data_IF_778566588557
#
_entry.id   IF_778566588557
#
_cell.length_a   1.000
_cell.length_b   1.000
_cell.length_c   1.000
_cell.angle_alpha   90.00
_cell.angle_beta   90.00
_cell.angle_gamma   90.00
#
_symmetry.space_group_name_H-M   'P 1'
#
loop_
_entity.id
_entity.type
_entity.pdbx_description
1 polymer ?
#
# COMPACT_ATOMS: atom_id res chain seq x y z
N UNK A 1 -53.69 15.59 -16.79
CA UNK A 1 -53.01 14.53 -16.19
C UNK A 1 -52.19 13.66 -17.27
N UNK A 2 -51.25 13.73 -18.06
CA UNK A 2 -50.25 13.27 -18.94
C UNK A 2 -49.19 13.54 -19.74
N UNK A 3 -48.46 14.37 -18.80
CA UNK A 3 -46.89 15.20 -19.12
C UNK A 3 -45.64 14.07 -19.07
N UNK A 4 -45.72 13.49 -17.38
CA UNK A 4 -44.60 12.86 -16.86
C UNK A 4 -44.51 11.64 -16.89
N UNK A 5 -45.20 10.81 -17.84
CA UNK A 5 -44.55 9.51 -18.03
C UNK A 5 -43.74 9.46 -18.80
N UNK A 6 -43.18 10.70 -20.10
CA UNK A 6 -42.46 10.30 -21.28
C UNK A 6 -40.71 10.58 -20.52
N UNK A 7 -40.68 11.34 -19.53
CA UNK A 7 -39.73 11.84 -18.63
C UNK A 7 -38.83 10.63 -18.51
N UNK A 8 -39.30 10.15 -17.47
CA UNK A 8 -38.52 8.73 -17.11
C UNK A 8 -38.32 7.85 -18.01
N UNK A 9 -38.94 7.80 -19.09
CA UNK A 9 -38.35 6.71 -19.80
C UNK A 9 -36.90 7.11 -20.48
N UNK A 10 -36.99 8.36 -21.02
CA UNK A 10 -36.03 9.01 -21.43
C UNK A 10 -34.45 9.01 -20.64
N UNK A 11 -34.57 9.35 -19.38
CA UNK A 11 -33.56 9.53 -18.78
C UNK A 11 -33.16 7.96 -18.44
N UNK A 12 -34.09 6.70 -18.20
CA UNK A 12 -33.63 5.38 -18.20
C UNK A 12 -32.77 4.63 -19.33
N UNK A 13 -33.53 5.11 -20.40
CA UNK A 13 -32.83 5.01 -21.63
C UNK A 13 -31.53 5.37 -22.04
N UNK A 14 -31.36 6.55 -21.57
CA UNK A 14 -29.97 7.59 -21.76
C UNK A 14 -28.77 6.48 -20.46
N UNK A 15 -29.57 6.40 -19.32
CA UNK A 15 -28.36 5.73 -18.35
C UNK A 15 -28.16 4.43 -18.51
N UNK A 16 -29.16 3.74 -19.64
CA UNK A 16 -28.54 2.27 -20.14
C UNK A 16 -28.06 2.07 -21.24
N UNK A 17 -28.10 2.88 -21.74
CA UNK A 17 -26.66 3.73 -23.08
C UNK A 17 -25.35 3.59 -22.72
N UNK A 18 -25.71 4.59 -21.68
CA UNK A 18 -24.36 4.89 -21.10
C UNK A 18 -23.51 3.56 -20.22
N UNK A 19 -24.22 2.74 -19.80
CA UNK A 19 -23.66 1.43 -18.89
C UNK A 19 -23.16 0.55 -20.19
N UNK A 20 -24.11 0.40 -21.23
CA UNK A 20 -23.82 -0.48 -22.39
C UNK A 20 -22.13 -0.16 -22.92
N UNK A 21 -22.25 1.87 -23.41
CA UNK A 21 -21.09 2.00 -23.91
C UNK A 21 -19.92 2.21 -22.96
N UNK A 22 -19.87 2.05 -21.73
CA UNK A 22 -18.77 2.01 -21.07
C UNK A 22 -18.17 0.29 -20.88
N UNK A 23 -19.85 -0.68 -21.40
CA UNK A 23 -19.05 -2.04 -20.73
C UNK A 23 -18.10 -2.50 -22.55
N UNK A 24 -19.07 -1.72 -23.58
CA UNK A 24 -17.99 -1.99 -24.75
C UNK A 24 -16.54 -1.84 -24.67
N UNK A 25 -16.28 -0.45 -23.88
CA UNK A 25 -14.96 0.17 -24.09
C UNK A 25 -13.66 -0.44 -23.23
N UNK A 26 -14.36 -1.00 -22.17
CA UNK A 26 -13.63 -1.78 -21.18
C UNK A 26 -13.15 -3.10 -21.78
N UNK A 27 -14.52 -3.95 -22.07
CA UNK A 27 -13.74 -5.62 -22.44
C UNK A 27 -13.43 -5.31 -24.12
N UNK A 28 -14.01 -4.78 -25.19
CA UNK A 28 -12.85 -4.82 -26.50
C UNK A 28 -11.83 -4.47 -26.80
N UNK A 29 -11.50 -3.63 -25.78
CA UNK A 29 -9.98 -2.50 -26.38
C UNK A 29 -8.66 -3.92 -25.92
N UNK A 30 -8.85 -4.03 -24.64
CA UNK A 30 -7.62 -5.09 -24.27
C UNK A 30 -7.00 -6.53 -25.21
N UNK A 31 -8.22 -6.86 -26.06
CA UNK A 31 -8.40 -8.27 -27.44
C UNK A 31 -7.60 -7.72 -28.18
N UNK A 32 -7.19 -6.68 -28.44
CA UNK A 32 -6.20 -6.26 -29.63
C UNK A 32 -4.86 -6.34 -29.68
N UNK A 33 -3.99 -6.25 -28.32
CA UNK A 33 -2.86 -5.42 -27.68
C UNK A 33 -1.91 -6.91 -27.52
N UNK A 34 -2.49 -7.99 -27.46
CA UNK A 34 -1.41 -9.68 -27.09
C UNK A 34 -1.25 -10.52 -28.42
N UNK A 35 -0.25 -9.26 -29.41
CA UNK A 35 0.13 -10.04 -30.61
C UNK A 35 1.26 -9.91 -31.38
N UNK A 36 2.40 -9.92 -30.53
CA UNK A 36 3.97 -9.68 -30.88
C UNK A 36 4.62 -8.94 -30.08
N UNK A 37 5.65 -10.28 -28.81
CA UNK A 37 6.86 -9.51 -29.08
C UNK A 37 7.78 -10.93 -28.68
N UNK A 38 7.76 -11.61 -29.56
CA UNK A 38 8.97 -12.89 -28.72
C UNK A 38 10.57 -11.54 -29.44
N UNK A 39 11.13 -11.62 -27.95
CA UNK A 39 12.74 -11.41 -28.24
C UNK A 39 13.32 -12.29 -27.34
N UNK A 40 14.01 -13.13 -28.80
CA UNK A 40 15.39 -14.09 -27.76
C UNK A 40 16.68 -13.32 -27.53
N UNK A 41 17.02 -13.47 -26.20
CA UNK A 41 18.26 -12.47 -25.72
C UNK A 41 19.06 -13.92 -25.86
N UNK A 42 20.11 -14.12 -26.30
CA UNK A 42 21.16 -14.92 -26.17
C UNK A 42 22.43 -14.75 -25.36
N UNK A 43 22.64 -15.65 -24.26
CA UNK A 43 24.04 -15.22 -23.10
C UNK A 43 24.98 -15.99 -24.21
N UNK A 44 26.18 -14.98 -24.39
CA UNK A 44 26.75 -15.46 -24.50
C UNK A 44 28.00 -15.81 -23.64
N UNK A 45 29.12 -16.88 -23.06
CA UNK A 45 29.62 -16.71 -21.93
C UNK A 45 31.12 -15.63 -21.92
N UNK A 46 31.48 -15.44 -20.67
CA UNK A 46 32.23 -14.38 -20.72
C UNK A 46 33.28 -14.81 -19.22
N UNK A 47 34.93 -15.55 -19.77
CA UNK A 47 35.56 -16.72 -19.37
C UNK A 47 36.67 -15.98 -18.47
N UNK A 48 37.30 -16.59 -17.56
CA UNK A 48 38.00 -17.18 -16.42
C UNK A 48 39.19 -16.34 -16.36
N UNK A 49 39.67 -16.03 -15.33
CA UNK A 49 41.21 -15.70 -14.77
C UNK A 49 42.45 -15.18 -15.27
N UNK A 50 43.40 -14.46 -15.28
CA UNK A 50 43.94 -15.03 -13.57
C UNK A 50 44.43 -14.04 -12.69
N UNK A 51 44.91 -14.70 -11.45
CA UNK A 51 45.50 -13.97 -10.53
C UNK A 51 46.20 -12.95 -10.51
N UNK A 52 47.15 -11.96 -9.76
CA UNK A 52 48.28 -11.32 -9.54
C UNK A 52 48.48 -9.66 -8.89
N UNK A 53 49.01 -9.82 -7.63
CA UNK A 53 50.01 -9.37 -6.97
C UNK A 53 49.22 -7.45 -6.45
N UNK A 54 48.87 -7.75 -5.31
CA UNK A 54 49.56 -6.88 -3.94
C UNK A 54 50.29 -5.63 -4.52
N UNK A 55 49.74 -4.33 -4.26
CA UNK A 55 50.28 -3.20 -3.70
C UNK A 55 49.41 -2.46 -2.41
N UNK A 56 49.67 -2.61 -1.29
CA UNK A 56 49.54 -1.29 -0.33
C UNK A 56 48.52 -0.39 -0.43
N UNK A 57 47.58 -0.71 0.77
CA UNK A 57 46.67 -0.64 1.60
C UNK A 57 47.15 1.26 2.33
N UNK A 58 46.60 2.15 2.15
CA UNK A 58 46.38 3.30 3.19
C UNK A 58 45.09 2.83 4.39
N UNK A 59 45.33 3.66 5.99
CA UNK A 59 44.82 3.08 6.60
C UNK A 59 43.09 2.89 6.94
N UNK A 60 42.61 2.11 7.99
CA UNK A 60 41.60 1.55 8.47
C UNK A 60 40.19 2.50 7.96
N UNK A 61 39.25 2.38 6.90
CA UNK A 61 38.44 2.86 7.53
C UNK A 61 37.62 2.04 8.65
N UNK A 62 36.56 2.64 9.60
CA UNK A 62 36.12 1.90 10.41
C UNK A 62 34.83 0.43 9.68
N UNK A 63 35.00 -0.11 10.93
CA UNK A 63 34.64 -1.51 10.28
C UNK A 63 32.74 -1.34 9.82
N UNK A 64 32.43 -1.50 8.36
CA UNK A 64 31.22 -1.90 8.06
C UNK A 64 29.99 -2.77 8.53
N UNK A 65 28.98 -1.56 9.52
CA UNK A 65 28.38 -2.97 10.37
C UNK A 65 27.72 -3.71 9.61
N UNK A 66 28.62 -5.15 9.23
CA UNK A 66 27.53 -5.81 8.50
C UNK A 66 26.72 -6.47 9.87
N UNK A 67 25.29 -6.40 9.83
CA UNK A 67 24.01 -7.06 10.63
C UNK A 67 24.56 -8.32 10.15
N UNK A 68 23.66 -9.32 11.52
CA UNK A 68 24.01 -10.61 11.71
C UNK A 68 23.20 -11.51 10.82
N UNK A 69 23.36 -12.46 10.36
CA UNK A 69 22.84 -13.24 9.92
C UNK A 69 22.60 -14.37 11.20
N UNK A 70 21.14 -15.48 10.74
CA UNK A 70 20.72 -15.78 11.48
C UNK A 70 21.25 -16.53 13.45
N UNK A 71 21.16 -15.43 13.62
CA UNK A 71 21.49 -15.73 15.42
C UNK A 71 21.03 -14.60 16.27
N UNK A 72 19.61 -14.54 17.08
CA UNK A 72 19.24 -13.33 17.59
C UNK A 72 20.24 -12.82 18.25
N UNK A 73 20.48 -10.80 18.21
CA UNK A 73 20.97 -9.85 18.08
C UNK A 73 19.85 -8.63 18.09
N UNK A 74 20.19 -7.89 19.52
CA UNK A 74 19.11 -6.46 19.68
C UNK A 74 19.63 -5.76 18.31
N UNK A 75 18.83 -4.50 17.90
CA UNK A 75 19.32 -3.88 16.87
C UNK A 75 18.90 -2.41 17.64
N UNK A 76 20.12 -1.97 17.66
CA UNK A 76 20.13 -0.40 18.09
C UNK A 76 20.17 0.78 17.34
N UNK A 77 19.51 1.53 17.54
CA UNK A 77 19.58 2.99 16.80
C UNK A 77 19.69 4.43 17.83
N UNK A 78 20.49 4.94 17.89
CA UNK A 78 21.16 5.86 18.66
C UNK A 78 21.26 5.45 20.09
N UNK A 79 22.14 4.59 20.51
CA UNK A 79 22.38 3.74 21.60
C UNK A 79 20.61 3.37 22.29
N UNK A 80 19.61 3.07 21.64
CA UNK A 80 18.56 2.60 22.30
C UNK A 80 17.79 1.29 21.43
N UNK A 81 17.24 0.46 21.78
CA UNK A 81 16.91 -0.39 21.14
C UNK A 81 15.82 -0.35 20.29
N UNK A 82 15.93 -0.34 18.91
CA UNK A 82 15.01 -0.24 17.99
C UNK A 82 13.33 -0.21 17.92
N UNK A 83 12.80 -1.43 19.07
CA UNK A 83 11.64 -1.73 19.69
C UNK A 83 11.33 -0.56 20.43
N UNK A 84 12.05 0.44 20.87
CA UNK A 84 11.95 1.34 22.03
C UNK A 84 11.44 2.52 21.20
N UNK A 85 11.52 2.91 19.81
CA UNK A 85 10.79 3.58 18.94
C UNK A 85 9.74 3.36 17.97
N UNK A 86 9.02 2.17 18.57
CA UNK A 86 7.41 1.62 18.21
C UNK A 86 6.57 2.35 18.82
N UNK A 87 5.74 2.65 18.17
CA UNK A 87 4.52 3.52 19.00
C UNK A 87 2.86 2.68 18.45
N UNK A 88 1.94 3.11 19.41
CA UNK A 88 0.36 3.20 18.95
C UNK A 88 0.04 3.77 18.50
N UNK A 89 0.22 3.58 16.87
CA UNK A 89 -0.66 4.81 16.20
C UNK A 89 -1.93 5.36 16.17
N UNK A 90 -3.24 4.22 16.87
CA UNK A 90 -4.24 4.79 17.43
C UNK A 90 -4.30 5.76 18.83
N UNK A 91 -2.98 6.17 19.38
CA UNK A 91 -2.75 7.04 20.52
C UNK A 91 -2.64 8.33 19.93
N UNK A 92 -1.94 8.24 18.60
CA UNK A 92 -1.48 9.90 18.16
C UNK A 92 -3.19 10.76 17.58
N UNK A 93 -2.96 12.04 18.12
CA UNK A 93 -3.94 12.91 18.04
C UNK A 93 -4.55 12.40 16.15
N UNK A 94 -3.29 12.92 14.97
CA UNK A 94 -3.55 12.76 13.61
C UNK A 94 -4.57 11.76 13.65
N UNK A 95 -4.46 10.58 14.55
CA UNK A 95 -5.68 9.32 14.13
C UNK A 95 -6.85 9.48 14.84
N UNK A 96 -6.86 9.74 16.04
CA UNK A 96 -7.80 10.11 16.96
C UNK A 96 -8.97 10.96 15.45
N UNK A 97 -8.37 12.17 15.70
CA UNK A 97 -9.86 13.25 15.18
C UNK A 97 -9.50 13.22 13.62
N UNK A 98 -8.56 12.62 12.62
CA UNK A 98 -8.92 12.38 11.46
C UNK A 98 -9.26 11.10 10.82
N UNK A 99 -8.40 10.14 11.43
CA UNK A 99 -9.22 8.66 10.94
C UNK A 99 -9.40 7.79 11.69
N UNK A 100 -9.70 7.88 13.12
CA UNK A 100 -10.82 7.14 13.67
C UNK A 100 -12.50 7.83 13.35
N UNK A 101 -12.76 9.07 12.96
CA UNK A 101 -13.80 9.58 12.31
C UNK A 101 -14.11 8.71 11.25
N UNK A 102 -13.47 8.69 10.39
CA UNK A 102 -13.55 7.85 8.86
C UNK A 102 -13.78 6.81 9.13
N UNK A 103 -13.30 5.88 10.36
CA UNK A 103 -13.17 3.95 10.09
C UNK A 103 -14.60 3.91 11.01
N UNK A 104 -15.06 4.75 11.75
CA UNK A 104 -16.13 4.74 12.37
C UNK A 104 -17.58 5.58 11.67
N UNK A 105 -17.38 6.15 10.50
CA UNK A 105 -18.52 6.37 9.35
C UNK A 105 -19.13 5.23 9.12
N UNK A 106 -21.17 5.87 8.98
CA UNK A 106 -21.43 4.48 8.44
C UNK A 106 -21.53 4.40 7.57
N UNK A 107 -20.45 4.54 6.54
CA UNK A 107 -19.86 3.69 4.94
C UNK A 107 -19.06 2.98 5.52
N UNK A 108 -18.14 3.07 6.33
CA UNK A 108 -17.42 1.80 6.87
C UNK A 108 -17.77 0.97 8.04
N UNK A 109 -18.66 1.47 8.82
CA UNK A 109 -19.30 0.62 9.78
C UNK A 109 -20.09 -1.04 9.30
N UNK A 110 -19.25 -1.74 10.09
CA UNK A 110 -19.71 -3.07 9.61
C UNK A 110 -19.51 -3.86 8.15
N UNK A 111 -18.36 -2.90 7.36
CA UNK A 111 -17.79 -3.11 6.44
C UNK A 111 -16.64 -3.87 6.49
N UNK A 112 -16.52 -4.59 4.88
CA UNK A 112 -15.17 -5.66 5.09
C UNK A 112 -13.81 -4.78 4.93
N UNK A 113 -13.82 -4.23 4.51
CA UNK A 113 -13.11 -2.95 4.22
C UNK A 113 -12.53 -2.25 6.04
N UNK A 114 -12.95 -2.09 6.28
CA UNK A 114 -12.91 -1.37 7.86
C UNK A 114 -12.40 -2.85 8.47
N UNK A 115 -12.69 -3.88 8.68
CA UNK A 115 -12.17 -5.03 8.79
C UNK A 115 -10.53 -5.02 8.24
N UNK A 116 -9.95 -5.31 7.15
CA UNK A 116 -8.68 -4.83 6.06
C UNK A 116 -7.76 -3.68 7.14
N UNK A 117 -8.89 -2.26 7.24
CA UNK A 117 -7.86 -1.43 7.67
C UNK A 117 -7.86 -1.88 8.61
N UNK A 118 -8.45 -1.93 9.96
CA UNK A 118 -8.06 -2.49 11.45
C UNK A 118 -7.14 -3.37 11.21
N UNK A 119 -7.14 -4.51 10.52
CA UNK A 119 -6.06 -5.21 10.60
C UNK A 119 -4.89 -4.45 10.14
N UNK A 120 -4.33 -3.91 9.22
CA UNK A 120 -3.12 -3.18 8.69
C UNK A 120 -2.97 -2.17 9.70
N UNK A 121 -3.81 -1.83 10.46
CA UNK A 121 -3.10 -0.54 11.39
C UNK A 121 -2.56 -1.43 12.60
N UNK A 122 -3.25 -2.90 13.01
CA UNK A 122 -3.09 -3.96 14.07
C UNK A 122 -1.53 -4.68 13.86
N UNK A 123 -1.66 -4.97 12.65
CA UNK A 123 -0.87 -6.63 12.29
C UNK A 123 0.67 -5.17 11.70
N UNK A 124 0.38 -4.24 11.48
CA UNK A 124 1.65 -3.70 11.54
C UNK A 124 2.65 -3.24 12.52
N UNK A 125 4.18 -2.91 13.00
CA UNK A 125 4.32 -2.14 13.85
C UNK A 125 5.11 -0.67 13.60
N UNK A 126 4.56 0.33 13.78
CA UNK A 126 4.68 1.47 13.44
C UNK A 126 5.52 2.15 14.78
N UNK A 127 7.16 2.59 13.48
CA UNK A 127 7.78 3.31 14.57
C UNK A 127 7.74 4.43 14.31
N UNK A 128 8.35 5.55 14.72
CA UNK A 128 8.53 6.67 15.01
C UNK A 128 9.97 7.13 15.16
N UNK A 129 10.58 7.60 14.17
CA UNK A 129 12.47 7.35 14.21
C UNK A 129 13.19 8.53 13.91
N UNK A 130 13.64 9.54 14.76
CA UNK A 130 14.50 10.69 14.62
C UNK A 130 15.28 10.80 14.09
N UNK A 131 15.20 10.36 12.91
CA UNK A 131 16.23 10.40 11.62
C UNK A 131 15.69 10.31 10.14
N UNK A 132 16.28 10.57 9.05
CA UNK A 132 16.16 10.76 7.95
C UNK A 132 15.68 8.78 7.64
N UNK A 133 14.61 8.80 6.89
CA UNK A 133 14.78 7.37 6.02
C UNK A 133 15.44 7.31 4.87
N UNK A 134 16.07 5.96 4.37
CA UNK A 134 15.91 5.74 2.97
C UNK A 134 15.53 6.26 1.90
N UNK A 135 16.19 6.86 0.97
CA UNK A 135 14.68 7.60 0.16
C UNK A 135 14.71 6.38 -0.97
N UNK A 136 12.99 6.36 -1.43
CA UNK A 136 12.81 5.60 -3.10
C UNK A 136 13.57 6.29 -4.09
N UNK A 137 14.05 5.79 -4.76
CA UNK A 137 14.05 6.44 -6.39
C UNK A 137 12.88 7.19 -6.59
N UNK A 138 13.18 8.30 -7.41
CA UNK A 138 12.44 9.46 -7.55
C UNK A 138 11.27 9.23 -8.59
N UNK A 139 11.99 7.98 -9.80
CA UNK A 139 10.92 7.69 -10.81
C UNK A 139 10.10 6.46 -10.00
N UNK A 140 10.17 5.99 -8.95
CA UNK A 140 9.39 5.47 -8.14
C UNK A 140 8.57 5.82 -7.53
N UNK A 141 8.11 6.77 -7.01
CA UNK A 141 7.33 7.68 -6.06
C UNK A 141 7.06 8.90 -7.12
N UNK A 142 7.23 8.83 -8.76
CA UNK A 142 6.49 9.27 -8.97
C UNK A 142 6.37 10.85 -9.22
N UNK A 143 7.97 11.60 -8.03
CA UNK A 143 8.06 12.84 -7.90
C UNK A 143 8.80 13.65 -9.13
N UNK A 144 8.16 14.66 -9.26
CA UNK A 144 8.61 15.57 -10.18
C UNK A 144 10.16 16.60 -9.68
N UNK A 145 9.88 16.81 -8.41
CA UNK A 145 10.36 17.52 -7.57
C UNK A 145 11.41 16.51 -6.38
N UNK A 146 12.85 17.24 -6.25
CA UNK A 146 13.54 16.27 -4.84
C UNK A 146 12.27 16.37 -3.66
N UNK A 147 12.02 15.30 -3.12
CA UNK A 147 10.54 14.65 -1.56
C UNK A 147 11.94 14.44 -0.76
N UNK A 148 11.60 15.29 0.58
CA UNK A 148 11.91 14.32 1.87
C UNK A 148 10.70 12.99 1.89
N UNK A 149 11.48 11.96 2.07
CA UNK A 149 11.04 10.86 2.40
C UNK A 149 10.05 10.87 3.95
N UNK A 150 9.07 11.26 4.17
CA UNK A 150 8.44 11.00 5.32
C UNK A 150 7.84 9.89 5.80
N UNK A 151 7.46 8.58 4.94
CA UNK A 151 7.10 7.55 5.86
C UNK A 151 8.24 6.22 5.01
N UNK A 152 8.73 5.23 5.33
CA UNK A 152 8.95 3.84 4.34
C UNK A 152 7.97 2.89 5.02
N UNK A 153 7.14 2.05 3.91
CA UNK A 153 6.49 1.13 4.68
C UNK A 153 7.06 -0.60 3.50
N UNK A 154 7.16 -1.60 4.50
CA UNK A 154 6.93 -2.75 4.53
C UNK A 154 6.04 -3.82 4.87
N UNK A 155 6.02 -4.98 4.37
CA UNK A 155 4.79 -6.15 5.00
C UNK A 155 4.09 -5.86 6.16
N UNK A 156 5.43 -5.73 6.88
CA UNK A 156 5.43 -5.92 8.52
C UNK A 156 5.89 -4.44 9.00
N UNK A 157 6.01 -3.60 8.83
CA UNK A 157 6.46 -2.41 9.21
C UNK A 157 6.13 -1.05 8.81
N UNK A 158 5.66 -0.26 9.53
CA UNK A 158 5.86 1.48 9.20
C UNK A 158 6.76 1.91 9.54
N UNK A 159 7.71 2.82 9.05
CA UNK A 159 8.61 4.01 9.55
C UNK A 159 8.44 4.71 9.30
N UNK A 160 8.17 6.31 9.97
CA UNK A 160 7.87 7.39 10.35
C UNK A 160 9.48 8.45 10.39
N UNK A 161 9.38 9.41 9.56
CA UNK A 161 10.66 10.39 10.40
C UNK A 161 9.72 11.00 11.02
N UNK A 162 10.58 11.29 12.28
CA UNK A 162 9.59 11.77 13.46
C UNK A 162 10.27 13.47 13.49
N UNK A 163 10.92 13.83 12.27
CA UNK A 163 11.50 15.62 12.38
C UNK A 163 10.43 15.60 11.07
N UNK A 164 10.03 14.85 10.28
CA UNK A 164 9.51 15.75 9.49
C UNK A 164 7.93 15.71 10.25
N UNK A 165 7.47 14.01 10.71
CA UNK A 165 6.32 14.30 10.90
C UNK A 165 5.74 15.23 12.01
N UNK A 166 6.69 15.60 12.80
CA UNK A 166 6.07 16.66 14.02
C UNK A 166 6.35 18.01 13.51
N UNK A 167 6.61 18.19 12.20
CA UNK A 167 6.58 19.76 11.74
C UNK A 167 5.12 19.85 11.05
N UNK A 168 4.64 18.61 10.86
CA UNK A 168 3.18 18.54 10.04
C UNK A 168 2.33 19.06 10.57
N UNK A 169 1.23 19.64 9.97
CA UNK A 169 -0.09 20.17 10.60
C UNK A 169 -0.69 18.79 10.97
N UNK A 170 -1.38 18.09 11.85
CA UNK A 170 -2.57 17.34 12.28
C UNK A 170 -3.19 16.78 10.92
N UNK A 171 -3.64 17.69 9.86
CA UNK A 171 -4.25 17.03 8.94
C UNK A 171 -3.21 16.85 7.55
N UNK A 172 -1.96 17.16 7.43
CA UNK A 172 -0.90 16.32 6.68
C UNK A 172 -0.55 15.03 7.60
N UNK A 173 -0.48 15.06 8.43
CA UNK A 173 -0.35 13.75 9.50
C UNK A 173 -1.11 12.73 9.16
N UNK A 174 -2.71 13.10 9.37
CA UNK A 174 -3.51 12.36 8.70
C UNK A 174 -3.57 11.55 7.27
N UNK A 175 -3.67 12.76 6.66
CA UNK A 175 -3.60 12.37 5.20
C UNK A 175 -2.24 11.23 4.88
N UNK A 176 -0.68 11.36 5.45
CA UNK A 176 0.48 10.73 5.81
C UNK A 176 0.07 9.28 6.34
N UNK A 177 -0.93 9.49 6.79
CA UNK A 177 -1.05 7.67 7.51
C UNK A 177 -1.94 7.40 6.87
N UNK A 178 -3.12 8.07 6.63
CA UNK A 178 -4.21 7.28 5.29
C UNK A 178 -3.57 6.79 4.01
N UNK A 179 -2.37 7.31 3.38
CA UNK A 179 -1.29 6.66 2.78
C UNK A 179 -1.00 5.79 2.59
N UNK A 180 -0.63 5.87 4.36
CA UNK A 180 0.32 4.29 4.29
C UNK A 180 -0.44 3.20 4.54
N UNK A 181 -2.07 3.66 5.43
CA UNK A 181 -2.90 2.38 5.40
C UNK A 181 -3.69 2.06 3.59
N UNK A 182 -3.22 3.22 2.77
CA UNK A 182 -3.85 2.61 1.57
C UNK A 182 -2.45 1.65 0.90
N UNK A 183 -1.35 1.90 0.93
CA UNK A 183 -0.50 1.68 1.01
C UNK A 183 0.06 -0.07 1.74
N UNK A 184 -0.93 -0.54 2.66
CA UNK A 184 -0.96 -1.60 3.40
C UNK A 184 -2.12 -2.30 2.41
N UNK A 185 -3.25 -1.57 2.08
CA UNK A 185 -3.81 -2.16 1.53
C UNK A 185 -3.39 -3.08 -0.01
N UNK A 186 -2.57 -1.98 -0.34
CA UNK A 186 -1.99 -2.45 -1.76
C UNK A 186 -1.15 -3.93 -1.76
N UNK A 187 -0.52 -3.41 -0.40
CA UNK A 187 0.59 -4.15 -0.45
C UNK A 187 -0.27 -6.06 -0.03
N UNK A 188 -1.20 -6.25 0.57
CA UNK A 188 -1.60 -7.18 1.33
C UNK A 188 -1.66 -7.76 -0.50
N UNK A 189 -1.70 -8.20 -1.52
CA UNK A 189 -1.54 -8.95 -3.06
C UNK A 189 -0.39 -9.48 -3.39
N UNK A 190 0.53 -8.62 -2.60
CA UNK A 190 2.18 -9.28 -2.36
C UNK A 190 2.80 -9.99 -1.78
N UNK A 191 2.07 -9.80 -0.57
CA UNK A 191 2.41 -10.68 1.08
C UNK A 191 1.75 -11.98 0.55
N UNK A 192 1.74 -12.59 1.61
CA UNK A 192 1.38 -14.08 1.64
C UNK A 192 -0.13 -14.04 1.74
N UNK A 193 -0.85 -14.91 1.09
CA UNK A 193 -1.98 -15.81 1.17
C UNK A 193 -2.85 -15.85 2.57
N UNK A 194 -1.85 -16.59 3.33
CA UNK A 194 -2.26 -16.12 4.81
C UNK A 194 -2.09 -14.99 5.30
N UNK A 195 -1.33 -14.02 4.93
CA UNK A 195 -1.80 -11.98 5.22
C UNK A 195 -2.77 -11.65 5.43
N UNK A 196 -3.17 -12.08 3.32
CA UNK A 196 -4.33 -11.54 2.94
C UNK A 196 -5.62 -12.29 3.51
N UNK A 197 -5.40 -13.86 3.27
CA UNK A 197 -6.97 -13.81 4.35
C UNK A 197 -7.07 -13.66 5.90
N UNK A 198 -6.30 -13.54 6.74
CA UNK A 198 -5.90 -12.52 7.89
C UNK A 198 -7.00 -11.38 7.75
N UNK A 199 -6.40 -10.36 6.81
CA UNK A 199 -7.06 -9.32 6.83
C UNK A 199 -8.52 -9.37 6.08
N UNK A 200 -8.83 -9.89 5.25
CA UNK A 200 -10.23 -10.13 4.31
C UNK A 200 -11.50 -11.38 5.90
N UNK A 201 -10.57 -11.52 6.92
CA UNK A 201 -11.22 -12.78 7.85
C UNK A 201 -12.27 -12.16 8.47
N UNK A 202 -13.69 -12.51 9.11
CA UNK A 202 -14.75 -12.29 9.60
C UNK A 202 -14.01 -12.68 11.11
N UNK A 203 -15.12 -11.77 11.81
CA UNK A 203 -14.57 -12.64 13.47
C UNK A 203 -14.80 -13.84 14.19
N UNK A 204 -15.63 -14.42 12.84
CA UNK A 204 -16.49 -15.72 13.50
C UNK A 204 -15.28 -16.46 12.87
N UNK A 205 -14.43 -16.55 12.17
CA UNK A 205 -13.64 -17.54 11.60
C UNK A 205 -12.40 -17.52 12.60
N UNK A 206 -12.19 -18.90 12.44
CA UNK A 206 -10.96 -19.22 13.25
C UNK A 206 -9.30 -19.30 12.09
N UNK A 207 -8.31 -18.98 13.08
CA UNK A 207 -6.96 -18.88 12.47
C UNK A 207 -6.55 -19.33 11.18
N UNK A 208 -7.35 -21.06 11.68
CA UNK A 208 -7.08 -22.17 10.95
C UNK A 208 -7.64 -22.01 9.78
N UNK A 209 -8.66 -21.41 9.63
CA UNK A 209 -9.34 -20.86 8.27
C UNK A 209 -8.53 -20.55 6.97
N UNK A 210 -7.40 -19.51 7.42
CA UNK A 210 -6.09 -19.33 6.92
C UNK A 210 -5.10 -19.93 6.50
N UNK A 211 -4.65 -21.46 7.42
CA UNK A 211 -3.84 -22.02 7.14
C UNK A 211 -3.94 -23.20 6.29
N UNK A 212 -3.28 -23.00 5.24
CA UNK A 212 -3.20 -24.37 4.71
C UNK A 212 -1.33 -24.43 3.64
N UNK A 213 -1.10 -25.82 3.15
CA UNK A 213 0.54 -26.12 2.97
C UNK A 213 1.10 -25.01 1.83
N UNK A 214 0.54 -23.89 1.69
CA UNK A 214 1.01 -22.77 0.83
C UNK A 214 1.02 -21.88 1.05
N UNK A 215 0.36 -21.18 2.49
CA UNK A 215 -0.46 -20.13 2.39
C UNK A 215 0.29 -19.15 2.91
N UNK A 216 1.90 -19.42 3.32
CA UNK A 216 3.13 -18.32 3.87
C UNK A 216 3.93 -18.19 3.01
N UNK A 217 3.74 -18.82 1.70
CA UNK A 217 5.21 -18.18 1.04
C UNK A 217 3.95 -16.54 0.89
N UNK A 218 5.60 -15.86 0.43
CA UNK A 218 5.48 -14.44 0.20
C UNK A 218 5.08 -14.42 -1.81
N UNK A 219 3.79 -14.01 -2.07
CA UNK A 219 4.22 -13.67 -3.58
C UNK A 219 4.57 -12.78 -4.43
N UNK A 220 5.56 -11.72 -4.02
CA UNK A 220 6.05 -10.56 -4.65
C UNK A 220 6.95 -9.56 -3.25
N UNK A 221 7.49 -8.22 -3.75
CA UNK A 221 7.91 -7.27 -2.91
C UNK A 221 7.10 -5.96 -2.81
N UNK A 222 7.26 -5.47 -1.65
CA UNK A 222 6.95 -4.17 -1.79
C UNK A 222 7.29 -3.22 -2.94
N UNK A 223 8.15 -3.43 -3.22
CA UNK A 223 9.24 -2.85 -4.40
C UNK A 223 8.17 -3.20 -5.66
N UNK A 224 7.45 -4.00 -5.90
CA UNK A 224 6.56 -4.72 -6.85
C UNK A 224 5.17 -3.32 -7.29
N UNK A 225 4.88 -2.44 -6.25
CA UNK A 225 4.22 -1.32 -6.64
C UNK A 225 4.72 -0.30 -8.08
N UNK A 226 3.45 -0.31 -8.74
CA UNK A 226 3.87 0.08 -9.89
C UNK A 226 3.64 1.74 -9.68
N UNK A 227 4.15 2.64 -9.97
CA UNK A 227 4.24 4.58 -10.37
C UNK A 227 2.90 4.58 -10.71
N UNK A 228 2.00 4.07 -11.31
CA UNK A 228 0.35 4.15 -11.06
C UNK A 228 -0.67 3.70 -9.96
N UNK A 229 0.03 2.52 -9.24
CA UNK A 229 -0.25 2.21 -7.90
C UNK A 229 -0.28 3.57 -6.99
N UNK A 230 1.24 3.71 -6.61
CA UNK A 230 1.74 5.51 -6.12
C UNK A 230 0.81 6.54 -6.42
N UNK A 231 0.18 6.98 -8.04
CA UNK A 231 -0.52 7.78 -7.89
C UNK A 231 -1.90 7.61 -7.34
N UNK A 232 -2.49 6.60 -7.91
CA UNK A 232 -4.03 6.00 -7.02
C UNK A 232 -3.90 6.29 -5.89
N UNK A 233 -2.70 5.93 -5.06
CA UNK A 233 -3.00 5.91 -3.44
C UNK A 233 -2.82 7.23 -2.71
N UNK A 234 -1.75 7.88 -3.64
CA UNK A 234 -2.09 9.62 -3.11
C UNK A 234 -3.50 10.17 -3.82
N UNK A 235 -4.22 10.05 -4.57
CA UNK A 235 -5.39 10.56 -5.22
C UNK A 235 -6.63 9.96 -4.26
N UNK A 236 -6.67 8.85 -3.87
CA UNK A 236 -7.34 8.02 -3.05
C UNK A 236 -7.36 8.58 -1.65
N UNK A 237 -6.10 8.77 -1.07
CA UNK A 237 -5.68 9.47 0.05
C UNK A 237 -6.29 10.61 0.70
N UNK A 238 -6.08 11.84 -0.29
CA UNK A 238 -6.45 12.74 -0.94
C UNK A 238 -7.86 13.11 -0.82
N UNK A 239 -9.11 12.22 -1.18
CA UNK A 239 -10.17 12.25 -1.40
C UNK A 239 -10.87 11.82 -0.21
N UNK A 240 -10.02 10.87 0.44
CA UNK A 240 -10.72 10.25 1.47
C UNK A 240 -10.53 11.06 3.01
N UNK A 241 -9.11 12.14 2.97
CA UNK A 241 -8.83 13.24 3.59
C UNK A 241 -9.74 14.37 3.59
N UNK A 242 -10.51 14.57 2.87
CA UNK A 242 -11.11 15.14 2.64
C UNK A 242 -12.74 14.70 2.70
N UNK A 243 -13.64 14.06 2.62
CA UNK A 243 -14.64 13.66 2.30
C UNK A 243 -14.86 12.53 3.33
N UNK A 244 -14.08 12.02 4.22
CA UNK A 244 -13.85 10.33 4.53
C UNK A 244 -15.09 10.03 5.72
N UNK A 245 -15.41 11.34 6.28
CA UNK A 245 -16.60 10.91 7.66
C UNK A 245 -18.26 10.77 7.09
N UNK A 246 -17.70 11.73 5.51
CA UNK A 246 -19.18 11.73 4.76
C UNK A 246 -19.63 11.01 3.83
N UNK A 247 -18.68 9.68 3.45
CA UNK A 247 -18.59 9.09 2.03
C UNK A 247 -19.22 8.07 2.46
N UNK A 248 -20.43 7.83 1.71
CA UNK A 248 -21.19 6.51 1.38
C UNK A 248 -20.50 4.94 1.40
N UNK A 249 -20.71 4.29 1.64
CA UNK A 249 -20.17 2.87 1.47
C UNK A 249 -19.86 2.54 -0.05
N UNK A 250 -20.96 2.89 -1.06
CA UNK A 250 -20.77 2.78 -2.49
C UNK A 250 -20.03 3.66 -2.95
N UNK A 251 -20.44 4.74 -2.38
CA UNK A 251 -18.97 5.73 -3.04
C UNK A 251 -17.94 5.64 -2.80
N UNK A 252 -17.13 4.93 -1.73
CA UNK A 252 -15.83 4.37 -1.22
C UNK A 252 -15.66 3.10 -2.12
N UNK A 253 -16.78 2.38 -2.25
CA UNK A 253 -16.39 1.45 -3.03
C UNK A 253 -16.12 1.53 -4.25
N UNK A 254 -16.72 2.34 -4.87
CA UNK A 254 -16.65 3.15 -6.13
C UNK A 254 -15.28 4.07 -6.30
N UNK A 255 -14.99 4.47 -5.55
CA UNK A 255 -13.54 5.33 -5.53
C UNK A 255 -12.43 4.46 -5.25
N UNK A 256 -12.59 3.45 -4.63
CA UNK A 256 -11.81 2.27 -4.13
C UNK A 256 -11.46 1.25 -6.03
N UNK A 257 -13.00 0.92 -6.25
CA UNK A 257 -12.56 0.11 -7.62
C UNK A 257 -12.00 0.98 -8.56
N UNK A 258 -12.62 2.04 -8.79
CA UNK A 258 -11.66 3.11 -9.96
C UNK A 258 -10.17 3.69 -9.63
N UNK A 259 -10.27 3.77 -8.57
CA UNK A 259 -8.70 3.54 -8.24
C UNK A 259 -7.87 2.35 -8.06
N UNK A 260 -8.56 1.52 -8.88
CA UNK A 260 -7.75 -0.03 -9.00
C UNK A 260 -7.56 -0.67 -7.79
N UNK A 261 -8.07 -0.44 -6.36
CA UNK A 261 -8.44 -1.17 -5.47
C UNK A 261 -8.95 -2.39 -5.48
N UNK A 262 -8.53 -3.42 -4.82
CA UNK A 262 -9.72 -4.49 -5.30
C UNK A 262 -10.29 -4.30 -3.79
N UNK A 263 -11.70 -4.48 -4.25
CA UNK A 263 -13.04 -4.37 -3.49
C UNK A 263 -14.11 -5.41 -3.46
N UNK A 264 -13.73 -6.77 -3.92
CA UNK A 264 -14.83 -8.15 -3.49
C UNK A 264 -13.92 -8.66 -3.19
N UNK A 265 -14.74 -9.79 -2.52
CA UNK A 265 -14.05 -10.98 -1.73
C UNK A 265 -13.54 -12.19 -2.92
N UNK A 266 -13.85 -12.00 -4.24
CA UNK A 266 -13.02 -12.93 -5.39
C UNK A 266 -12.27 -12.28 -5.86
N UNK A 267 -11.64 -11.68 -5.67
CA UNK A 267 -10.03 -11.25 -6.50
C UNK A 267 -8.77 -11.42 -5.52
N UNK A 268 -9.43 -11.91 -4.15
CA UNK A 268 -8.31 -12.28 -3.26
C UNK A 268 -8.22 -13.83 -2.93
N UNK A 269 -9.07 -14.48 -4.10
CA UNK A 269 -9.36 -16.69 -3.48
C UNK A 269 -8.41 -17.21 -4.01
#
# INVERSE_FOLDING_TARGET
MSRGRNSKKAALLHFLLLRIKMMIIRYIIPLITVAGMTIIVSCTPHGQSPSGISKIQPPLSPPEVQGTVDSGGGNTFKGRPLESYAINIRELTAFKEGINPILESNGLQGSFLKNVLNWIIDNKTWYLIPSELTQLPSEKIASAVGTEQAALQDFKQVWLNQNIFDMMSTHDQTLLIIHELLMGLRLLKFDSKFSECQAFRTANQEESFCKNSYSSEIRGSPLDLSVIDYAQIRSTAKKLSENGQTISFEDLNDLLGTQGFSTEDHEFK
#
